data_IF_369686591955
#
_entry.id   IF_369686591955
#
_cell.length_a   1.000
_cell.length_b   1.000
_cell.length_c   1.000
_cell.angle_alpha   90.00
_cell.angle_beta   90.00
_cell.angle_gamma   90.00
#
_symmetry.space_group_name_H-M   'P 1'
#
loop_
_entity.id
_entity.type
_entity.pdbx_description
1 polymer ?
#
# COMPACT_ATOMS: atom_id res chain seq x y z
N UNK A 1 1.95 -12.86 0.71
CA UNK A 1 2.38 -13.45 -0.54
C UNK A 1 1.14 -14.00 -1.12
N UNK A 2 0.71 -13.99 -2.48
CA UNK A 2 -0.55 -14.10 -3.00
C UNK A 2 0.12 -15.17 -4.23
N UNK A 3 -0.44 -16.10 -4.21
CA UNK A 3 -0.23 -17.83 -4.87
C UNK A 3 -1.36 -18.71 -5.44
N UNK A 4 -1.41 -18.89 -7.06
CA UNK A 4 -2.39 -19.82 -7.09
C UNK A 4 -1.79 -21.56 -6.89
N UNK A 5 -0.51 -21.86 -6.21
CA UNK A 5 -0.56 -22.73 -5.84
C UNK A 5 0.51 -22.72 -4.00
N UNK A 6 0.59 -23.73 -3.34
CA UNK A 6 0.54 -23.41 -2.37
C UNK A 6 2.23 -22.90 -2.05
N UNK A 7 2.28 -22.01 -1.17
CA UNK A 7 3.04 -20.90 -0.75
C UNK A 7 3.76 -21.82 0.33
N UNK A 8 4.85 -22.25 0.14
CA UNK A 8 5.73 -23.22 1.46
C UNK A 8 6.90 -22.67 2.06
N UNK A 9 6.95 -21.04 1.93
CA UNK A 9 8.36 -19.69 2.22
C UNK A 9 7.65 -18.95 3.63
N UNK A 10 8.35 -19.26 4.91
CA UNK A 10 7.70 -18.20 5.56
C UNK A 10 9.14 -17.20 5.98
N UNK A 11 9.10 -16.26 5.00
CA UNK A 11 10.43 -15.45 5.24
C UNK A 11 9.74 -13.78 4.88
N UNK A 12 10.72 -12.85 4.84
CA UNK A 12 10.54 -11.78 4.76
C UNK A 12 10.12 -11.23 3.24
N UNK A 13 9.45 -10.44 2.73
CA UNK A 13 9.74 -10.13 1.12
C UNK A 13 10.75 -9.70 0.87
N UNK A 14 11.58 -9.61 0.39
CA UNK A 14 12.73 -8.94 -0.26
C UNK A 14 12.70 -8.72 -1.58
N UNK A 15 11.90 -8.68 -2.91
CA UNK A 15 11.33 -8.26 -3.66
C UNK A 15 9.88 -8.03 -4.15
N UNK A 16 9.41 -6.97 -3.76
CA UNK A 16 7.43 -6.67 -3.82
C UNK A 16 7.32 -6.78 -5.66
N UNK A 17 6.00 -6.84 -5.40
CA UNK A 17 5.70 -6.34 -6.71
C UNK A 17 4.54 -5.29 -6.59
N UNK A 18 4.05 -4.82 -5.08
CA UNK A 18 3.42 -4.17 -4.58
C UNK A 18 4.04 -4.00 -3.02
N UNK A 19 4.16 -2.22 -3.10
CA UNK A 19 3.92 -1.91 -1.31
C UNK A 19 2.99 -0.84 -0.99
N UNK A 20 2.29 -0.61 -0.27
CA UNK A 20 1.69 -0.21 0.37
C UNK A 20 2.14 0.64 2.16
N UNK A 21 2.17 1.49 1.93
CA UNK A 21 2.65 2.57 2.52
C UNK A 21 1.39 3.41 3.20
N UNK A 22 1.17 2.85 4.69
CA UNK A 22 0.10 3.03 5.12
C UNK A 22 0.95 4.55 6.20
N UNK A 23 2.15 4.68 6.82
CA UNK A 23 1.82 5.84 7.32
C UNK A 23 3.15 6.72 6.68
N UNK A 24 3.43 8.09 6.59
CA UNK A 24 3.73 8.47 5.30
C UNK A 24 4.85 8.99 6.01
N UNK A 25 5.16 9.08 7.22
CA UNK A 25 6.36 9.61 7.94
C UNK A 25 7.29 8.73 7.60
N UNK A 26 7.39 7.44 7.03
CA UNK A 26 8.15 6.45 6.78
C UNK A 26 9.22 6.88 6.00
N UNK A 27 8.78 7.94 4.61
CA UNK A 27 9.32 7.86 3.29
C UNK A 27 10.71 8.62 3.88
N UNK A 28 10.52 9.22 4.75
CA UNK A 28 12.07 9.67 5.19
C UNK A 28 13.27 8.95 6.14
N UNK A 29 12.83 7.72 6.69
CA UNK A 29 13.18 7.51 7.64
C UNK A 29 13.65 5.67 7.26
N UNK A 30 13.19 5.21 6.27
CA UNK A 30 13.20 3.89 5.66
C UNK A 30 13.43 3.90 4.55
N UNK A 31 14.35 3.19 3.78
CA UNK A 31 13.71 3.24 1.61
C UNK A 31 12.38 2.51 1.78
N UNK A 32 11.31 2.67 1.61
CA UNK A 32 10.29 2.40 1.54
C UNK A 32 10.55 1.73 0.00
N UNK A 33 10.73 1.96 -0.89
CA UNK A 33 11.01 0.89 -2.20
C UNK A 33 12.09 0.30 -2.33
N UNK A 34 12.62 -0.51 -1.53
CA UNK A 34 13.87 -1.32 -1.59
C UNK A 34 13.17 -2.70 -1.99
N UNK A 35 13.88 -3.33 -2.94
CA UNK A 35 13.39 -4.31 -3.69
C UNK A 35 12.11 -4.02 -4.35
N UNK A 36 11.97 -2.92 -4.67
CA UNK A 36 10.15 -3.06 -5.44
C UNK A 36 10.87 -3.18 -7.06
N UNK A 37 10.04 -3.86 -7.90
CA UNK A 37 10.39 -4.41 -8.88
C UNK A 37 9.83 -2.96 -9.68
N UNK A 38 10.32 -2.91 -11.06
CA UNK A 38 10.64 -1.96 -11.81
C UNK A 38 9.00 -1.88 -12.54
N UNK A 39 8.54 -2.22 -12.65
CA UNK A 39 6.88 -2.77 -13.13
C UNK A 39 5.90 -2.70 -11.72
N UNK A 40 7.32 -1.91 -10.48
CA UNK A 40 6.25 -2.23 -8.91
C UNK A 40 5.36 -1.07 -8.75
N UNK A 41 4.16 -1.41 -8.22
CA UNK A 41 3.38 0.00 -7.99
C UNK A 41 3.55 0.07 -6.28
N UNK A 42 3.24 1.10 -5.83
CA UNK A 42 3.70 1.88 -4.75
C UNK A 42 2.63 2.84 -4.43
N UNK A 43 1.63 2.49 -3.84
CA UNK A 43 0.75 3.19 -2.97
C UNK A 43 0.61 4.01 -1.91
N UNK A 44 0.49 5.21 -1.81
CA UNK A 44 0.84 6.30 0.13
C UNK A 44 -0.36 6.39 0.25
N UNK A 45 -0.39 6.36 2.04
CA UNK A 45 -1.50 7.16 2.51
C UNK A 45 -0.89 8.73 2.48
N UNK A 46 -0.93 9.95 1.77
CA UNK A 46 -0.47 10.76 1.85
C UNK A 46 -1.48 11.98 0.86
N UNK A 47 -1.44 13.45 1.33
CA UNK A 47 -1.90 14.33 0.76
C UNK A 47 -1.15 14.70 -0.55
N UNK A 48 0.29 14.35 -0.55
CA UNK A 48 0.85 14.79 -1.63
C UNK A 48 0.32 13.91 -3.02
N UNK A 49 0.52 14.61 -4.39
CA UNK A 49 0.44 14.06 -5.54
C UNK A 49 1.57 12.93 -5.80
N UNK A 50 1.19 12.25 -6.34
CA UNK A 50 2.05 11.16 -6.90
C UNK A 50 3.71 11.86 -7.31
N UNK A 51 3.34 13.05 -8.11
CA UNK A 51 4.69 13.34 -8.55
C UNK A 51 5.40 14.11 -7.26
N UNK A 52 5.11 14.20 -6.41
CA UNK A 52 5.73 15.40 -5.55
C UNK A 52 6.70 14.08 -4.66
N UNK A 53 5.48 12.85 -4.27
CA UNK A 53 6.56 11.55 -4.19
C UNK A 53 7.57 11.65 -4.46
N UNK A 54 7.20 11.33 -5.84
CA UNK A 54 8.36 10.51 -6.94
C UNK A 54 9.77 11.39 -6.56
N UNK A 55 9.49 13.19 -6.48
CA UNK A 55 10.72 13.49 -6.15
C UNK A 55 11.10 13.60 -4.73
N UNK A 56 10.30 13.21 -4.23
CA UNK A 56 10.47 12.75 -2.32
C UNK A 56 11.51 11.72 -1.92
N UNK A 57 10.73 11.25 -2.98
CA UNK A 57 11.83 9.23 -3.28
C UNK A 57 12.73 9.27 -3.89
N UNK A 58 13.38 11.10 -4.70
CA UNK A 58 14.28 10.14 -5.91
C UNK A 58 13.63 9.82 -6.57
N UNK A 59 12.38 8.68 -7.20
CA UNK A 59 11.95 7.44 -7.61
C UNK A 59 12.09 7.82 -8.83
N UNK A 60 12.63 6.05 -9.81
CA UNK A 60 12.33 6.56 -11.24
C UNK A 60 11.61 5.37 -11.76
N UNK A 61 10.70 5.42 -12.99
CA UNK A 61 10.03 4.34 -13.09
C UNK A 61 9.10 4.03 -12.32
N UNK A 62 8.43 2.55 -11.96
CA UNK A 62 7.32 2.25 -11.49
C UNK A 62 5.90 3.34 -11.20
N UNK A 63 4.89 2.53 -11.38
CA UNK A 63 3.55 3.06 -10.72
C UNK A 63 3.76 3.48 -9.24
N UNK A 64 3.02 4.88 -9.36
CA UNK A 64 2.51 5.81 -8.00
C UNK A 64 1.60 6.26 -7.80
N UNK A 65 0.66 5.54 -6.32
CA UNK A 65 -0.71 6.40 -6.37
C UNK A 65 -0.44 7.26 -5.18
N UNK A 66 -1.54 7.71 -4.79
CA UNK A 66 -1.08 8.69 -3.59
C UNK A 66 -2.83 8.53 -3.02
N UNK A 67 -3.49 8.72 -2.10
CA UNK A 67 -5.01 8.60 -1.60
C UNK A 67 -4.97 8.98 -0.10
N UNK A 68 -5.24 9.93 0.09
CA UNK A 68 -5.29 10.55 1.89
C UNK A 68 -6.79 9.48 2.58
N UNK A 69 -5.56 8.91 2.34
CA UNK A 69 -6.97 7.34 3.26
C UNK A 69 -7.65 7.84 4.79
N UNK A 70 -6.07 8.43 5.30
CA UNK A 70 -6.69 9.35 6.86
C UNK A 70 -8.12 10.21 6.57
N UNK A 71 -7.95 10.58 5.66
CA UNK A 71 -8.96 11.92 5.71
C UNK A 71 -10.64 11.04 4.96
N UNK A 72 -10.26 9.93 4.34
CA UNK A 72 -11.16 9.44 3.91
C UNK A 72 -12.03 8.57 5.14
N UNK A 73 -10.95 8.46 5.97
CA UNK A 73 -11.71 7.44 7.55
C UNK A 73 -12.23 8.43 8.19
N UNK A 74 -11.76 9.83 8.45
CA UNK A 74 -11.91 10.46 9.24
C UNK A 74 -13.42 11.51 8.63
N UNK A 75 -13.59 11.31 7.71
CA UNK A 75 -15.15 11.55 7.19
C UNK A 75 -16.22 10.91 7.28
N UNK A 76 -15.38 9.27 7.24
CA UNK A 76 -16.55 8.49 7.04
C UNK A 76 -17.20 7.75 8.38
N UNK A 77 -16.08 7.05 9.24
CA UNK A 77 -16.14 6.59 9.98
C UNK A 77 -15.57 7.54 11.67
N UNK A 78 -15.29 8.55 11.44
CA UNK A 78 -15.30 9.39 12.24
C UNK A 78 -13.42 9.38 13.13
N UNK A 79 -12.67 8.12 12.74
CA UNK A 79 -11.36 8.22 12.95
C UNK A 79 -10.72 7.87 11.68
N UNK A 80 -9.19 8.15 12.17
CA UNK A 80 -8.24 8.55 11.14
C UNK A 80 -7.60 6.90 11.00
N UNK A 81 -8.54 6.02 10.60
CA UNK A 81 -8.07 4.69 10.51
C UNK A 81 -7.68 4.28 8.88
N UNK A 82 -6.40 4.48 8.21
CA UNK A 82 -5.94 4.06 6.67
C UNK A 82 -6.33 2.88 6.24
N UNK A 83 -6.23 1.93 7.11
CA UNK A 83 -5.81 0.33 6.24
C UNK A 83 -7.61 0.60 5.77
N UNK A 84 -8.53 0.34 5.79
CA UNK A 84 -9.83 0.43 4.95
C UNK A 84 -10.04 0.80 3.74
N UNK A 85 -9.61 2.21 3.57
CA UNK A 85 -9.35 3.14 2.41
C UNK A 85 -8.54 2.56 1.86
N UNK A 86 -7.18 2.47 2.00
CA UNK A 86 -5.74 1.74 1.51
C UNK A 86 -5.95 0.71 0.97
N UNK A 87 -7.34 -0.26 1.75
CA UNK A 87 -7.35 -1.74 0.95
C UNK A 87 -8.27 -1.65 -0.30
N UNK A 88 -9.18 -0.66 -0.24
CA UNK A 88 -10.12 -0.19 -1.62
C UNK A 88 -9.02 0.45 -2.52
N UNK A 89 -8.12 0.90 -2.07
CA UNK A 89 -7.12 1.65 -3.14
C UNK A 89 -6.39 0.80 -4.15
N UNK A 90 -5.68 -0.34 -2.94
CA UNK A 90 -5.39 -1.74 -3.40
C UNK A 90 -5.94 -2.07 -4.62
N UNK A 91 -7.17 -2.58 -4.13
CA UNK A 91 -8.36 -3.39 -5.27
C UNK A 91 -8.28 -2.22 -6.30
N UNK A 92 -8.36 -1.50 -6.33
CA UNK A 92 -9.02 -0.66 -7.65
C UNK A 92 -7.38 -0.55 -8.72
N UNK A 93 -6.48 -0.22 -7.75
CA UNK A 93 -5.01 -0.59 -8.59
C UNK A 93 -4.42 -1.89 -9.29
N UNK A 94 -4.90 -2.72 -8.57
CA UNK A 94 -4.06 -3.74 -8.65
C UNK A 94 -5.07 -4.92 -9.84
N UNK A 95 -6.70 -4.71 -9.85
CA UNK A 95 -7.61 -5.45 -10.04
C UNK A 95 -7.36 -6.69 -9.54
N UNK A 96 -6.61 -6.69 -8.06
CA UNK A 96 -6.98 -8.23 -7.14
C UNK A 96 -8.45 -8.21 -6.82
N UNK A 97 -8.72 -9.65 -7.15
CA UNK A 97 -10.39 -9.69 -6.90
C UNK A 97 -10.23 -10.77 -5.46
N UNK A 98 -10.34 -9.80 -4.22
CA UNK A 98 -10.23 -10.56 -3.02
C UNK A 98 -11.95 -10.54 -2.72
N UNK A 99 -11.61 -11.58 -1.78
CA UNK A 99 -13.43 -12.27 -1.55
C UNK A 99 -13.30 -11.42 0.10
N UNK A 100 -14.71 -10.94 0.27
CA UNK A 100 -15.03 -9.93 1.66
C UNK A 100 -14.90 -10.84 2.98
N UNK A 101 -14.88 -12.25 2.81
CA UNK A 101 -14.29 -12.93 3.87
C UNK A 101 -12.85 -12.86 3.82
N UNK A 102 -12.02 -12.81 3.20
CA UNK A 102 -10.59 -12.59 3.32
C UNK A 102 -10.05 -11.22 4.12
N UNK A 103 -11.03 -10.75 3.88
CA UNK A 103 -10.62 -8.98 4.79
C UNK A 103 -10.96 -8.82 6.04
N UNK A 104 -11.82 -9.68 6.77
CA UNK A 104 -11.66 -9.79 7.93
C UNK A 104 -10.26 -10.00 8.92
N UNK A 105 -9.71 -10.72 8.53
CA UNK A 105 -8.42 -11.15 8.64
C UNK A 105 -7.45 -10.21 8.49
N UNK A 106 -7.41 -8.98 8.19
CA UNK A 106 -6.90 -7.56 8.00
C UNK A 106 -7.19 -6.67 8.86
N UNK A 107 -8.45 -6.68 9.04
CA UNK A 107 -9.01 -5.20 9.98
C UNK A 107 -9.11 -5.77 11.71
N UNK A 108 -8.64 -6.51 12.19
CA UNK A 108 -8.10 -6.93 13.52
C UNK A 108 -7.14 -6.47 13.87
N UNK A 109 -6.87 -5.56 14.16
CA UNK A 109 -6.10 -5.11 15.60
C UNK A 109 -6.86 -5.13 16.68
N UNK A 110 -6.12 -5.09 18.13
CA UNK A 110 -5.16 -5.08 18.82
C UNK A 110 -3.86 -5.96 18.01
#
# INVERSE_FOLDING_TARGET
WISETPIKIHCHVTNPNIVVVLDPTLLGVVDVTEGLTEDGVLIINSEDSPAQIREKLNLKGRKVYTVNASKIAQETIGRPLPNTPLIGALIKVTGLSISLLSLNFLVFLP
#
